data_IF_472703849827
#
_entry.id   IF_472703849827
#
_cell.length_a   1.000
_cell.length_b   1.000
_cell.length_c   1.000
_cell.angle_alpha   90.00
_cell.angle_beta   90.00
_cell.angle_gamma   90.00
#
_symmetry.space_group_name_H-M   'P 1'
#
loop_
_entity.id
_entity.type
_entity.pdbx_description
1 polymer ?
#
# COMPACT_ATOMS: atom_id res chain seq x y z
N UNK A 1 6.22 -20.08 3.49
CA UNK A 1 5.83 -18.49 3.35
C UNK A 1 7.24 -17.94 3.76
N UNK A 2 7.96 -17.59 2.74
CA UNK A 2 9.51 -17.06 2.82
C UNK A 2 9.37 -15.62 4.18
N UNK A 3 9.70 -15.72 5.31
CA UNK A 3 9.71 -14.95 6.75
C UNK A 3 10.53 -13.95 5.96
N UNK A 4 11.47 -13.96 5.54
CA UNK A 4 12.05 -12.54 4.76
C UNK A 4 11.24 -11.73 4.30
N UNK A 5 10.60 -12.23 2.99
CA UNK A 5 9.59 -11.17 2.05
C UNK A 5 8.49 -10.14 3.41
N UNK A 6 7.93 -11.19 4.20
CA UNK A 6 6.94 -10.49 5.15
C UNK A 6 7.70 -9.44 6.18
N UNK A 7 8.86 -9.83 6.85
CA UNK A 7 9.73 -8.92 7.00
C UNK A 7 9.99 -7.07 6.34
N UNK A 8 10.79 -7.59 4.77
CA UNK A 8 10.47 -6.41 4.20
C UNK A 8 9.20 -5.45 3.47
N UNK A 9 8.30 -6.42 3.74
CA UNK A 9 6.96 -5.66 3.81
C UNK A 9 6.51 -4.66 4.49
N UNK A 10 7.07 -5.07 5.96
CA UNK A 10 6.75 -4.42 7.05
C UNK A 10 7.61 -3.06 7.23
N UNK A 11 8.82 -3.34 6.79
CA UNK A 11 9.70 -2.21 6.74
C UNK A 11 9.34 -1.40 5.31
N UNK A 12 9.35 -1.64 4.50
CA UNK A 12 8.70 -0.84 3.06
C UNK A 12 7.47 0.00 3.08
N UNK A 13 8.23 1.18 3.08
CA UNK A 13 7.44 2.29 3.13
C UNK A 13 6.86 2.64 1.72
N UNK A 14 5.27 2.23 1.22
CA UNK A 14 4.51 2.78 0.17
C UNK A 14 4.19 4.07 0.10
N UNK A 15 3.21 4.90 1.10
CA UNK A 15 3.28 5.97 1.17
C UNK A 15 4.18 6.57 2.26
N UNK A 16 5.13 7.35 1.57
CA UNK A 16 6.28 7.94 2.54
C UNK A 16 5.49 9.25 3.19
N UNK A 17 4.61 10.26 2.69
CA UNK A 17 4.54 11.41 3.38
C UNK A 17 3.47 10.82 4.88
N UNK A 18 2.51 9.93 4.41
CA UNK A 18 1.22 9.51 5.98
C UNK A 18 2.45 7.67 6.57
N UNK A 19 3.65 7.44 6.47
CA UNK A 19 4.02 6.43 6.87
C UNK A 19 3.36 5.11 6.36
N UNK A 20 2.52 4.79 5.58
CA UNK A 20 2.25 3.43 5.29
C UNK A 20 3.15 2.40 4.50
N UNK A 21 2.64 1.54 5.08
CA UNK A 21 3.89 -0.04 5.12
C UNK A 21 3.30 -0.27 3.65
N UNK A 22 4.38 -1.19 2.94
CA UNK A 22 3.81 -2.34 1.63
C UNK A 22 2.57 -3.50 2.26
N UNK A 23 3.21 -3.97 3.97
CA UNK A 23 2.52 -4.76 4.49
C UNK A 23 0.52 -4.18 4.88
N UNK A 24 0.97 -2.94 5.22
CA UNK A 24 -0.57 -2.43 5.16
C UNK A 24 -1.25 -2.29 3.84
N UNK A 25 -0.62 -2.11 2.52
CA UNK A 25 -0.98 -1.45 1.27
C UNK A 25 -1.93 -3.40 0.88
N UNK A 26 -1.11 -4.86 1.32
CA UNK A 26 -1.01 -5.92 0.90
C UNK A 26 -2.31 -6.82 1.97
N UNK A 27 -2.39 -5.87 2.96
CA UNK A 27 -3.32 -6.40 3.87
C UNK A 27 -4.81 -5.98 3.05
N UNK A 28 -5.12 -4.37 2.75
CA UNK A 28 -6.09 -3.94 2.69
C UNK A 28 -6.53 -5.13 1.19
N UNK A 29 -5.65 -5.54 0.42
CA UNK A 29 -5.65 -6.06 -1.18
C UNK A 29 -6.22 -7.26 -0.31
N UNK A 30 -5.55 -7.75 0.16
CA UNK A 30 -5.81 -9.25 0.87
C UNK A 30 -7.01 -9.37 1.43
N UNK A 31 -7.50 -8.43 2.11
CA UNK A 31 -9.14 -8.10 2.80
C UNK A 31 -10.53 -7.81 1.79
N UNK A 32 -9.70 -7.75 0.25
CA UNK A 32 -11.03 -7.42 -0.74
C UNK A 32 -10.74 -6.31 -1.51
N UNK A 33 -9.90 -5.26 -1.49
CA UNK A 33 -9.94 -3.60 -1.73
C UNK A 33 -9.06 -3.97 -3.21
N UNK A 34 -10.22 -3.90 -4.55
CA UNK A 34 -9.55 -3.81 -5.88
C UNK A 34 -9.35 -3.32 -6.31
N UNK A 35 -9.67 -1.70 -5.97
CA UNK A 35 -9.22 -0.69 -6.80
C UNK A 35 -8.24 0.49 -5.92
N UNK A 36 -7.56 1.17 -6.70
CA UNK A 36 -7.38 1.88 -6.03
C UNK A 36 -7.69 3.09 -4.80
N UNK A 37 -9.36 3.11 -5.44
CA UNK A 37 -9.75 3.96 -3.92
C UNK A 37 -10.12 3.69 -2.88
N UNK A 38 -10.87 1.87 -3.13
CA UNK A 38 -10.57 1.11 -1.91
C UNK A 38 -9.38 0.91 -1.10
N UNK A 39 -8.00 0.89 -1.50
CA UNK A 39 -6.86 0.70 -0.99
C UNK A 39 -7.00 2.28 -0.20
N UNK A 40 -6.73 3.12 -0.92
CA UNK A 40 -6.86 4.43 -0.16
C UNK A 40 -8.08 4.80 0.74
N UNK A 41 -9.06 4.63 0.75
CA UNK A 41 -9.99 4.48 1.75
C UNK A 41 -9.33 3.59 2.77
N UNK A 42 -9.20 1.79 2.60
CA UNK A 42 -8.53 0.91 3.61
C UNK A 42 -7.48 1.47 4.60
N UNK A 43 -6.50 2.14 3.83
CA UNK A 43 -5.29 2.32 4.56
C UNK A 43 -4.65 3.82 5.10
N UNK A 44 -5.42 4.99 4.63
CA UNK A 44 -5.57 6.15 4.72
C UNK A 44 -3.77 6.57 3.46
N UNK A 45 -3.81 5.54 2.59
CA UNK A 45 -2.69 5.99 1.92
C UNK A 45 -3.13 7.35 0.80
N UNK A 46 -2.10 8.00 0.37
CA UNK A 46 -2.72 9.32 -0.84
C UNK A 46 -3.35 10.43 0.04
N UNK A 47 -4.00 10.33 1.20
CA UNK A 47 -4.58 11.53 1.12
C UNK A 47 -3.37 12.41 2.58
N UNK A 48 -2.31 12.48 2.55
CA UNK A 48 -1.25 13.09 3.05
C UNK A 48 -1.55 14.40 2.20
N UNK A 49 0.11 14.91 2.48
CA UNK A 49 0.60 16.49 1.93
C UNK A 49 0.62 16.36 0.39
N UNK A 50 1.33 15.26 0.12
CA UNK A 50 1.09 15.05 -1.62
C UNK A 50 0.61 14.76 -2.37
N UNK A 51 -1.03 14.54 -1.71
CA UNK A 51 -2.31 14.01 -2.64
C UNK A 51 -2.14 12.64 -3.21
N UNK A 52 -0.97 11.92 -2.51
CA UNK A 52 -1.45 10.82 -3.62
C UNK A 52 -0.11 10.74 -4.82
N UNK A 53 0.24 11.73 -4.86
CA UNK A 53 1.53 11.97 -5.96
C UNK A 53 2.79 11.09 -6.18
N UNK A 54 2.84 10.19 -4.80
CA UNK A 54 4.53 9.80 -4.60
C UNK A 54 3.86 8.23 -4.06
N UNK A 55 3.08 7.61 -3.91
CA UNK A 55 2.46 6.14 -3.92
C UNK A 55 1.29 5.52 -4.77
N UNK A 56 0.73 6.26 -5.55
CA UNK A 56 -0.31 6.45 -6.28
C UNK A 56 0.10 4.89 -7.54
N UNK A 57 1.08 5.04 -8.05
CA UNK A 57 1.30 4.32 -8.73
C UNK A 57 2.05 2.69 -8.34
N UNK A 58 2.58 3.18 -7.02
CA UNK A 58 2.87 1.40 -6.51
C UNK A 58 1.77 1.11 -5.55
N UNK A 59 0.73 1.70 -5.54
CA UNK A 59 -0.16 1.03 -4.98
C UNK A 59 -1.14 0.31 -6.08
N UNK A 60 -1.30 1.03 -7.54
CA UNK A 60 -2.04 0.12 -8.62
C UNK A 60 -0.90 -0.98 -9.18
N UNK A 61 -0.04 -0.87 -8.96
CA UNK A 61 1.44 -2.12 -9.18
C UNK A 61 1.10 -3.09 -8.55
N UNK A 62 0.95 -2.94 -7.33
CA UNK A 62 0.54 -4.10 -6.09
C UNK A 62 -0.72 -4.86 -6.29
N UNK A 63 -1.55 -3.82 -6.44
CA UNK A 63 -3.21 -4.77 -6.91
C UNK A 63 -2.85 -5.34 -8.24
N UNK A 64 -2.12 -4.92 -9.23
CA UNK A 64 -1.96 -5.77 -10.60
C UNK A 64 -1.24 -7.35 -10.60
N UNK A 65 0.18 -6.69 -9.02
CA UNK A 65 0.70 -8.14 -8.98
C UNK A 65 -0.37 -9.13 -7.75
N UNK A 66 -1.32 -9.19 -7.91
CA UNK A 66 -2.34 -10.27 -7.19
C UNK A 66 -2.52 -11.11 -7.86
#
# INVERSE_FOLDING_TARGET
MDKNIDIMDKLTKVCICTGISRATIKKAIKNGAKTLQEVQKATGAGSGSCKGNRCTHKIEELLKEQ
#
